data_IF_738955062521
#
_entry.id   IF_738955062521
#
_cell.length_a   1.000
_cell.length_b   1.000
_cell.length_c   1.000
_cell.angle_alpha   90.00
_cell.angle_beta   90.00
_cell.angle_gamma   90.00
#
_symmetry.space_group_name_H-M   'P 1'
#
loop_
_entity.id
_entity.type
_entity.pdbx_description
1 polymer ?
#
# COMPACT_ATOMS: atom_id res chain seq x y z
N UNK A 1 20.49 -5.60 3.73
CA UNK A 1 19.65 -6.42 3.68
C UNK A 1 18.97 -6.97 5.17
N UNK A 2 17.65 -6.94 5.32
CA UNK A 2 16.83 -7.89 6.51
C UNK A 2 16.34 -9.23 5.50
N UNK A 3 16.70 -10.26 5.94
CA UNK A 3 15.82 -11.77 5.11
C UNK A 3 15.32 -12.46 6.59
N UNK A 4 14.16 -12.81 5.80
CA UNK A 4 12.82 -13.24 7.03
C UNK A 4 12.40 -14.55 6.22
N UNK A 5 12.60 -15.98 6.58
CA UNK A 5 12.24 -17.26 6.44
C UNK A 5 10.91 -17.01 6.07
N UNK A 6 10.08 -17.19 5.49
CA UNK A 6 8.52 -17.29 5.44
C UNK A 6 8.07 -18.63 4.45
N UNK A 7 7.73 -19.50 5.34
CA UNK A 7 6.73 -20.35 5.28
C UNK A 7 5.83 -20.09 3.99
N UNK A 8 5.12 -20.68 3.05
CA UNK A 8 3.68 -20.80 2.26
C UNK A 8 2.64 -21.32 3.22
N UNK A 9 2.01 -20.59 4.14
CA UNK A 9 1.09 -20.89 4.59
C UNK A 9 -0.63 -20.64 3.60
N UNK A 10 -0.88 -21.56 2.84
CA UNK A 10 -2.34 -20.95 1.80
C UNK A 10 -2.22 -21.63 0.48
N UNK A 11 -2.99 -21.83 0.12
CA UNK A 11 -3.35 -21.74 -1.15
C UNK A 11 -2.98 -20.07 -2.58
N UNK A 12 -1.42 -20.00 -2.35
CA UNK A 12 -1.34 -19.18 -3.17
C UNK A 12 -0.71 -19.00 -4.69
N UNK A 13 -1.82 -18.62 -5.14
CA UNK A 13 -1.54 -19.60 -6.65
C UNK A 13 -0.59 -18.21 -7.48
N UNK A 14 -0.36 -16.86 -7.31
CA UNK A 14 0.71 -16.13 -7.87
C UNK A 14 1.34 -15.31 -6.43
N UNK A 15 2.63 -14.84 -7.14
CA UNK A 15 3.56 -13.73 -6.64
C UNK A 15 2.68 -12.53 -5.57
N UNK A 16 2.21 -11.95 -6.62
CA UNK A 16 1.55 -10.71 -6.41
C UNK A 16 0.87 -11.00 -5.06
N UNK A 17 0.11 -11.72 -5.06
CA UNK A 17 -1.01 -12.21 -3.79
C UNK A 17 -0.28 -12.94 -2.64
N UNK A 18 0.64 -13.39 -2.93
CA UNK A 18 1.46 -13.47 -1.47
C UNK A 18 2.23 -12.15 -1.08
N UNK A 19 2.85 -11.00 -1.86
CA UNK A 19 3.06 -10.09 -1.81
C UNK A 19 2.17 -9.02 -0.60
N UNK A 20 1.05 -9.25 -1.58
CA UNK A 20 0.09 -8.32 -0.76
C UNK A 20 -0.63 -8.84 0.53
N UNK A 21 -0.52 -10.42 0.79
CA UNK A 21 -1.11 -10.55 1.97
C UNK A 21 0.34 -10.35 2.89
N UNK A 22 1.10 -10.23 3.01
CA UNK A 22 2.69 -10.28 3.66
C UNK A 22 2.53 -8.50 4.09
N UNK A 23 2.04 -7.65 3.33
CA UNK A 23 1.24 -6.46 3.15
C UNK A 23 0.34 -6.58 4.52
N UNK A 24 -0.75 -6.72 4.03
CA UNK A 24 -1.39 -7.23 5.04
C UNK A 24 -0.99 -7.18 6.32
N UNK A 25 -0.29 -8.50 6.70
CA UNK A 25 -0.25 -9.49 7.75
C UNK A 25 0.91 -8.53 8.91
N UNK A 26 2.25 -7.58 7.69
CA UNK A 26 3.42 -7.67 8.57
C UNK A 26 3.12 -6.03 8.26
N UNK A 27 2.68 -5.31 7.69
CA UNK A 27 2.63 -4.23 7.22
C UNK A 27 3.96 -3.35 6.79
N UNK A 28 4.07 -4.55 5.45
CA UNK A 28 5.50 -4.28 4.71
C UNK A 28 5.06 -4.17 3.50
N UNK A 29 5.28 -2.57 2.83
CA UNK A 29 5.47 -2.54 1.71
C UNK A 29 5.52 -3.13 0.42
N UNK A 30 4.92 -3.71 -0.36
CA UNK A 30 4.89 -4.26 -1.47
C UNK A 30 6.08 -4.23 -2.51
N UNK A 31 6.65 -3.10 -2.87
CA UNK A 31 8.06 -2.70 -2.97
C UNK A 31 9.31 -2.81 -2.77
N UNK A 32 8.94 -2.95 -0.94
CA UNK A 32 10.14 -3.52 -0.08
C UNK A 32 10.57 -4.90 -0.48
N UNK A 33 9.24 -5.60 -0.80
CA UNK A 33 9.50 -7.46 -0.62
C UNK A 33 10.06 -7.78 -1.81
N UNK A 34 11.20 -8.45 -1.67
CA UNK A 34 11.86 -9.38 -2.79
C UNK A 34 11.89 -10.69 -2.79
N UNK A 35 10.57 -11.26 -2.84
CA UNK A 35 10.58 -12.75 -2.62
C UNK A 35 11.51 -13.55 -3.49
N UNK A 36 12.44 -14.64 -2.84
CA UNK A 36 13.44 -15.41 -3.26
C UNK A 36 12.94 -16.90 -2.81
N UNK A 37 13.50 -17.77 -3.78
CA UNK A 37 13.60 -19.21 -3.70
C UNK A 37 15.14 -19.79 -4.30
N UNK A 38 15.58 -21.02 -3.25
CA UNK A 38 16.81 -21.02 -3.75
C UNK A 38 17.67 -20.43 -4.46
N UNK A 39 17.93 -18.77 -4.29
CA UNK A 39 18.64 -18.20 -4.42
C UNK A 39 18.05 -16.84 -6.12
N UNK A 40 16.70 -17.71 -6.55
CA UNK A 40 16.14 -17.14 -7.52
C UNK A 40 15.07 -16.25 -7.29
N UNK A 41 15.28 -14.98 -7.38
CA UNK A 41 13.96 -13.60 -7.03
C UNK A 41 12.87 -14.40 -8.05
N UNK A 42 11.59 -14.22 -7.33
CA UNK A 42 10.48 -14.66 -8.02
C UNK A 42 10.22 -12.59 -8.44
N UNK A 43 9.97 -12.84 -10.09
CA UNK A 43 9.53 -11.47 -10.15
C UNK A 43 8.21 -11.60 -11.24
N UNK A 44 7.07 -10.72 -10.98
CA UNK A 44 5.90 -10.56 -11.53
C UNK A 44 5.45 -11.77 -12.01
N UNK A 45 3.71 -11.93 -11.96
CA UNK A 45 2.89 -12.98 -12.59
C UNK A 45 2.96 -13.97 -12.83
N UNK A 46 3.93 -14.93 -12.19
CA UNK A 46 4.37 -16.32 -12.14
C UNK A 46 3.25 -16.85 -11.22
N UNK A 47 2.50 -18.42 -11.86
CA UNK A 47 1.83 -18.99 -10.64
C UNK A 47 3.25 -19.56 -9.96
N UNK A 48 2.83 -19.63 -8.49
CA UNK A 48 4.34 -20.29 -7.21
C UNK A 48 3.97 -21.76 -7.62
N UNK A 49 3.11 -22.78 -8.14
CA UNK A 49 3.29 -23.92 -8.61
C UNK A 49 4.00 -24.06 -9.70
N UNK A 50 4.05 -23.09 -10.84
CA UNK A 50 5.21 -23.45 -11.60
C UNK A 50 6.51 -23.05 -11.69
N UNK A 51 6.86 -22.31 -10.50
CA UNK A 51 7.79 -22.68 -10.27
C UNK A 51 8.69 -23.69 -8.85
N UNK A 52 7.70 -24.22 -8.97
CA UNK A 52 7.91 -25.78 -8.08
C UNK A 52 7.76 -25.62 -6.54
N UNK A 53 7.16 -24.17 -6.46
CA UNK A 53 6.67 -23.72 -5.06
C UNK A 53 5.39 -24.63 -4.39
N UNK A 54 5.59 -25.05 -3.35
CA UNK A 54 4.28 -25.98 -2.61
C UNK A 54 4.51 -25.04 -0.98
N UNK A 55 3.24 -25.68 -0.50
CA UNK A 55 2.66 -25.20 0.80
C UNK A 55 4.09 -25.64 2.07
N UNK A 56 4.74 -26.59 1.34
CA UNK A 56 6.03 -26.47 2.45
C UNK A 56 7.31 -26.10 2.08
N UNK A 57 7.35 -25.32 1.16
CA UNK A 57 8.46 -24.42 0.47
C UNK A 57 8.67 -23.60 1.19
N UNK A 58 10.35 -23.21 1.56
CA UNK A 58 10.26 -21.84 1.95
C UNK A 58 11.02 -20.96 1.26
N UNK A 59 9.99 -19.81 1.50
CA UNK A 59 10.45 -18.54 0.53
C UNK A 59 11.63 -17.88 1.78
N UNK A 60 12.29 -16.99 1.26
CA UNK A 60 12.83 -15.41 1.64
C UNK A 60 12.38 -14.66 1.14
N UNK A 61 11.58 -13.90 1.78
CA UNK A 61 11.43 -12.24 2.26
C UNK A 61 12.89 -11.37 2.17
N UNK A 62 13.32 -11.07 1.65
CA UNK A 62 14.55 -9.96 1.76
C UNK A 62 13.70 -8.58 1.73
N UNK A 63 14.62 -7.14 2.61
CA UNK A 63 13.39 -6.44 3.00
C UNK A 63 14.47 -4.98 2.00
N UNK A 64 14.42 -4.82 1.19
CA UNK A 64 15.11 -3.62 0.09
C UNK A 64 15.03 -2.58 1.23
N UNK A 65 15.89 -1.96 2.04
CA UNK A 65 16.09 -0.46 2.85
C UNK A 65 16.90 0.21 1.59
N UNK A 66 15.73 0.80 1.50
CA UNK A 66 16.09 2.54 1.62
C UNK A 66 16.50 2.72 -0.56
N UNK A 67 15.04 3.07 -0.99
CA UNK A 67 14.51 4.41 -1.51
C UNK A 67 13.41 4.58 -1.10
N UNK A 68 13.03 5.54 -1.00
CA UNK A 68 11.70 6.57 -0.71
C UNK A 68 12.17 7.67 -1.94
N UNK A 69 11.52 7.88 -2.77
CA UNK A 69 11.30 9.05 -3.52
C UNK A 69 10.08 9.68 -2.84
N UNK A 70 10.63 11.08 -2.96
CA UNK A 70 9.43 11.98 -2.15
C UNK A 70 8.55 12.85 -3.30
N UNK A 71 7.37 12.59 -2.94
CA UNK A 71 6.26 13.65 -4.17
C UNK A 71 5.43 13.87 -3.65
N UNK A 72 4.92 15.31 -4.35
CA UNK A 72 3.87 15.74 -3.77
C UNK A 72 2.79 15.23 -4.69
N UNK A 73 1.57 14.82 -3.73
CA UNK A 73 0.13 14.35 -4.29
C UNK A 73 -1.09 15.32 -4.45
N UNK A 74 -1.63 15.71 -5.02
CA UNK A 74 -2.95 16.30 -5.00
C UNK A 74 -3.99 15.64 -4.37
N UNK A 75 -4.48 16.22 -3.05
CA UNK A 75 -5.66 15.49 -2.68
C UNK A 75 -6.84 16.78 -3.20
N UNK A 76 -8.15 16.26 -3.77
CA UNK A 76 -9.39 17.05 -3.99
C UNK A 76 -10.31 16.41 -2.45
N UNK A 77 -10.22 17.67 -1.67
CA UNK A 77 -10.82 17.33 -0.49
C UNK A 77 -12.66 18.15 -0.42
N UNK A 78 -13.55 17.49 -0.19
CA UNK A 78 -14.94 17.96 -0.13
C UNK A 78 -15.12 19.50 0.25
N UNK A 79 -14.51 19.17 1.06
CA UNK A 79 -14.92 20.85 2.30
C UNK A 79 -13.97 21.69 2.53
N UNK A 80 -12.46 21.07 1.63
CA UNK A 80 -11.15 22.16 2.00
C UNK A 80 -10.65 22.30 0.34
N UNK A 81 -11.22 21.42 -0.65
CA UNK A 81 -10.17 22.21 -1.88
C UNK A 81 -8.99 21.24 -1.66
N UNK A 82 -8.09 21.63 -3.18
CA UNK A 82 -7.24 21.38 -3.43
C UNK A 82 -5.80 21.24 -2.38
N UNK A 83 -5.45 19.65 -1.56
CA UNK A 83 -4.23 20.03 -0.73
C UNK A 83 -3.16 19.20 -1.43
N UNK A 84 -1.67 19.47 -1.07
CA UNK A 84 -0.81 19.39 -1.66
C UNK A 84 0.47 18.44 -0.45
N UNK A 85 0.07 17.62 -0.17
CA UNK A 85 1.15 16.56 1.32
C UNK A 85 2.17 16.66 0.00
N UNK A 86 3.49 16.48 1.09
CA UNK A 86 4.58 15.79 0.58
C UNK A 86 4.61 14.72 1.00
N UNK A 87 4.55 13.41 0.15
CA UNK A 87 4.32 12.09 1.08
C UNK A 87 5.95 11.47 -0.01
N UNK A 88 5.86 10.14 0.58
CA UNK A 88 6.76 8.85 0.39
C UNK A 88 6.17 7.62 -0.44
N UNK A 89 6.60 7.41 -1.39
CA UNK A 89 6.27 5.82 -2.38
C UNK A 89 5.79 4.73 -1.05
N UNK A 90 6.25 4.93 -0.05
CA UNK A 90 6.28 4.19 0.89
C UNK A 90 5.84 4.40 1.90
N UNK A 91 4.91 5.72 2.54
CA UNK A 91 4.32 6.13 3.43
C UNK A 91 3.05 5.45 3.06
N UNK A 92 1.79 5.60 3.84
CA UNK A 92 0.53 4.70 4.08
C UNK A 92 -0.32 5.59 3.86
N UNK A 93 -1.52 5.71 3.52
CA UNK A 93 -2.60 6.70 3.28
C UNK A 93 -2.85 6.86 4.72
N UNK A 94 -2.44 6.09 5.65
CA UNK A 94 -3.09 6.66 6.97
C UNK A 94 -1.83 8.09 7.43
N UNK A 95 -0.89 7.70 6.85
CA UNK A 95 0.35 8.74 6.63
C UNK A 95 -0.09 10.07 6.33
N UNK A 96 -0.78 9.59 4.81
CA UNK A 96 -1.36 10.50 4.04
C UNK A 96 -2.52 11.81 4.99
N UNK A 97 -3.05 11.21 5.58
CA UNK A 97 -4.32 11.37 6.04
C UNK A 97 -3.64 12.74 6.86
N UNK A 98 -2.79 11.85 8.26
CA UNK A 98 -1.94 12.64 9.16
C UNK A 98 -1.68 13.72 8.94
N UNK A 99 -0.85 13.63 7.05
CA UNK A 99 -0.26 15.30 6.49
C UNK A 99 -1.43 16.16 6.12
N UNK A 100 -2.55 15.42 5.77
CA UNK A 100 -3.70 16.32 5.03
C UNK A 100 -4.31 17.08 6.50
N UNK A 101 -4.27 16.31 7.39
CA UNK A 101 -5.11 17.40 9.17
C UNK A 101 -3.83 18.09 9.42
N UNK A 102 -2.81 18.01 9.26
CA UNK A 102 -1.72 19.28 10.00
C UNK A 102 -2.19 20.52 9.20
N UNK A 103 -2.41 20.32 6.98
CA UNK A 103 -2.51 21.11 6.72
C UNK A 103 -4.08 22.04 6.29
N UNK A 104 -4.84 21.19 6.51
CA UNK A 104 -6.37 21.51 6.33
C UNK A 104 -7.30 21.49 7.75
N UNK A 105 -6.79 20.76 9.05
CA UNK A 105 -7.50 20.13 9.79
C UNK A 105 -8.71 19.26 10.00
N UNK A 106 -8.51 18.10 8.72
CA UNK A 106 -9.45 17.47 8.62
C UNK A 106 -9.22 15.82 9.52
N UNK A 107 -10.20 15.79 10.32
CA UNK A 107 -9.92 14.58 10.58
C UNK A 107 -9.69 13.01 10.08
N UNK A 108 -8.98 12.61 10.23
CA UNK A 108 -8.78 11.19 9.12
C UNK A 108 -10.01 10.35 9.02
N UNK A 109 -11.10 9.98 10.07
CA UNK A 109 -11.85 9.50 9.54
C UNK A 109 -12.94 10.11 8.89
N UNK A 110 -13.51 11.65 9.31
CA UNK A 110 -14.26 11.97 8.28
C UNK A 110 -14.40 12.20 6.32
N UNK A 111 -13.45 11.10 6.08
CA UNK A 111 -13.23 10.93 4.81
C UNK A 111 -12.63 9.72 4.21
N UNK A 112 -13.18 9.42 2.93
CA UNK A 112 -12.35 8.34 2.39
C UNK A 112 -11.13 8.37 1.28
N UNK A 113 -10.08 8.17 0.89
CA UNK A 113 -9.47 8.50 0.04
C UNK A 113 -9.66 7.37 -1.41
N UNK A 114 -10.00 7.93 -2.31
CA UNK A 114 -10.06 7.32 -3.28
C UNK A 114 -9.24 7.75 -5.00
N UNK A 115 -8.73 6.71 -5.23
CA UNK A 115 -7.28 6.53 -6.62
C UNK A 115 -8.69 5.98 -7.95
N UNK A 116 -8.43 6.90 -8.96
CA UNK A 116 -8.87 5.95 -10.01
C UNK A 116 -10.14 5.10 -9.75
N UNK A 117 -11.03 5.77 -8.86
CA UNK A 117 -12.16 5.21 -8.46
C UNK A 117 -12.15 3.92 -7.79
N UNK A 118 -11.12 3.45 -7.12
CA UNK A 118 -10.22 2.28 -6.29
C UNK A 118 -10.57 3.08 -4.69
N UNK A 119 -10.99 2.56 -3.69
CA UNK A 119 -10.88 2.95 -2.54
C UNK A 119 -9.85 2.26 -1.78
N UNK A 120 -8.88 3.55 -1.33
CA UNK A 120 -7.85 2.82 -0.75
C UNK A 120 -8.22 3.17 0.95
N UNK A 121 -7.26 2.11 1.17
CA UNK A 121 -7.75 1.45 2.79
C UNK A 121 -6.18 2.31 3.62
N UNK A 122 -6.48 2.92 4.66
CA UNK A 122 -5.71 3.27 5.30
C UNK A 122 -3.87 2.67 5.70
N UNK A 123 -3.88 1.18 5.77
CA UNK A 123 -2.44 0.50 5.64
C UNK A 123 -2.28 0.41 4.07
N UNK A 124 -2.79 0.81 3.03
CA UNK A 124 -2.32 0.79 1.32
C UNK A 124 -1.00 1.74 1.63
N UNK A 125 -0.15 1.31 0.86
CA UNK A 125 0.97 2.06 0.99
C UNK A 125 0.64 3.00 -0.83
N UNK A 126 1.59 4.46 -1.00
CA UNK A 126 1.26 4.98 -2.05
C UNK A 126 2.08 4.30 -3.57
N UNK A 127 2.95 3.32 -3.13
CA UNK A 127 3.25 2.98 -4.26
C UNK A 127 1.93 1.90 -4.36
N UNK A 128 1.22 1.29 -4.01
CA UNK A 128 0.00 0.28 -4.43
C UNK A 128 -0.64 1.28 -5.38
N UNK A 129 -0.98 0.42 -6.54
CA UNK A 129 -2.05 0.76 -8.05
C UNK A 129 -1.77 1.84 -8.96
N UNK A 130 -0.03 2.31 -8.41
CA UNK A 130 0.55 3.61 -9.36
C UNK A 130 -0.10 5.01 -8.70
N UNK A 131 -0.43 4.99 -7.27
CA UNK A 131 -0.63 6.10 -6.87
C UNK A 131 0.36 7.36 -6.79
N UNK A 132 1.86 6.42 -7.15
CA UNK A 132 3.03 7.15 -7.10
C UNK A 132 3.55 7.85 -8.30
N UNK A 133 2.68 7.54 -9.32
CA UNK A 133 3.03 7.84 -10.85
C UNK A 133 2.26 8.96 -11.66
N UNK A 134 0.74 8.84 -10.91
CA UNK A 134 -0.41 9.51 -10.78
C UNK A 134 -0.97 10.46 -9.21
N UNK A 135 -0.59 11.56 -9.42
CA UNK A 135 -0.68 12.23 -7.92
C UNK A 135 -1.86 12.63 -7.22
N UNK A 136 -2.79 12.47 -8.36
CA UNK A 136 -4.27 13.23 -8.42
C UNK A 136 -4.90 12.01 -7.44
N UNK A 137 -5.61 12.73 -6.53
CA UNK A 137 -6.43 11.24 -5.09
C UNK A 137 -7.79 12.29 -4.87
N UNK A 138 -8.91 11.64 -5.09
CA UNK A 138 -10.08 12.03 -4.82
C UNK A 138 -10.39 11.54 -3.01
N UNK A 139 -10.72 12.32 -2.21
CA UNK A 139 -11.23 12.32 -0.98
C UNK A 139 -13.29 12.45 -1.42
N UNK A 140 -13.36 11.30 -0.54
CA UNK A 140 -15.21 11.51 -0.78
C UNK A 140 -15.47 11.52 0.58
N UNK A 141 -16.23 12.10 1.31
CA UNK A 141 -17.05 12.73 2.54
C UNK A 141 -17.48 11.50 3.10
N UNK A 142 -17.65 10.66 4.15
CA UNK A 142 -18.71 9.94 4.97
C UNK A 142 -19.82 11.28 5.17
N UNK A 143 -20.91 11.29 4.95
CA UNK A 143 -22.31 11.74 5.04
C UNK A 143 -22.26 11.12 6.16
N UNK A 144 -22.00 11.42 7.51
CA UNK A 144 -23.03 11.13 8.91
C UNK A 144 -24.05 11.75 8.40
N UNK A 145 -25.28 11.17 8.67
CA UNK A 145 -26.57 11.49 8.33
C UNK A 145 -26.38 11.76 10.01
N UNK A 146 -27.00 12.98 10.56
CA UNK A 146 -27.62 13.63 11.59
C UNK A 146 -27.17 13.80 12.81
N UNK A 147 -26.95 15.41 12.77
CA UNK A 147 -27.38 15.80 14.41
C UNK A 147 -28.19 17.17 13.63
N UNK A 148 -29.81 16.52 13.92
CA UNK A 148 -30.39 17.45 14.13
C UNK A 148 -30.65 17.39 15.77
N UNK A 149 -30.44 18.85 16.49
CA UNK A 149 -31.09 19.61 17.41
C UNK A 149 -30.48 20.96 17.53
#
# INVERSE_FOLDING_TARGET
>A
MLNIQCRVFGNFQVEDKLKDNINCAKRIPVQKQTLSIDGRVLEGDYKLTDNGINKHSTIILSLQLGFSREMLLNITLPSAGEVRPSAKEDDTVDDLKKQARRMCGLFEESYRVVFNGKLLEGYQTLAYGAVAYNPNLTAMQYMSRARAN
#
